data_IF_761838271411
#
_entry.id   IF_761838271411
#
_cell.length_a   1.000
_cell.length_b   1.000
_cell.length_c   1.000
_cell.angle_alpha   90.00
_cell.angle_beta   90.00
_cell.angle_gamma   90.00
#
_symmetry.space_group_name_H-M   'P 1'
#
loop_
_entity.id
_entity.type
_entity.pdbx_description
1 polymer ?
#
# COMPACT_ATOMS: atom_id res chain seq x y z
N UNK A 1 -47.28 -0.87 13.16
CA UNK A 1 -46.47 0.24 12.53
C UNK A 1 -46.98 -0.11 11.35
N UNK A 2 -47.77 0.96 10.25
CA UNK A 2 -48.42 1.01 8.85
C UNK A 2 -47.27 0.86 8.42
N UNK A 3 -47.86 -0.09 7.51
CA UNK A 3 -46.87 -0.64 5.88
C UNK A 3 -45.91 0.41 5.45
N UNK A 4 -46.40 1.42 5.88
CA UNK A 4 -45.64 2.48 5.19
C UNK A 4 -44.76 3.03 5.73
N UNK A 5 -44.71 3.53 7.12
CA UNK A 5 -43.82 3.15 8.14
C UNK A 5 -42.44 2.49 8.25
N UNK A 6 -42.77 0.62 7.57
CA UNK A 6 -41.87 -0.55 7.67
C UNK A 6 -41.50 0.22 6.73
N UNK A 7 -41.90 0.75 5.40
CA UNK A 7 -41.14 0.69 4.18
C UNK A 7 -40.10 1.67 4.47
N UNK A 8 -40.73 2.94 5.16
CA UNK A 8 -39.90 4.21 5.01
C UNK A 8 -38.45 3.87 6.01
N UNK A 9 -38.76 3.44 7.09
CA UNK A 9 -37.69 2.75 7.88
C UNK A 9 -36.53 1.80 7.41
N UNK A 10 -37.20 0.89 6.39
CA UNK A 10 -36.40 -0.08 5.31
C UNK A 10 -35.31 0.52 4.25
N UNK A 11 -35.91 1.69 3.71
CA UNK A 11 -35.13 2.42 2.82
C UNK A 11 -34.37 3.62 3.48
N UNK A 12 -34.38 3.96 4.94
CA UNK A 12 -33.43 4.55 5.56
C UNK A 12 -32.34 3.97 5.71
N UNK A 13 -32.43 2.45 6.43
CA UNK A 13 -31.71 1.54 6.87
C UNK A 13 -30.50 1.54 5.54
N UNK A 14 -31.29 0.64 4.57
CA UNK A 14 -30.12 0.32 3.12
C UNK A 14 -29.42 2.10 2.83
N UNK A 15 -29.94 3.68 3.13
CA UNK A 15 -29.10 4.25 2.53
C UNK A 15 -28.11 4.79 3.55
N UNK A 16 -28.36 4.48 4.86
CA UNK A 16 -27.45 4.34 6.01
C UNK A 16 -26.33 3.40 5.72
N UNK A 17 -26.99 2.19 5.05
CA UNK A 17 -25.80 1.15 4.93
C UNK A 17 -24.86 1.73 3.50
N UNK A 18 -25.76 2.05 2.80
CA UNK A 18 -25.38 2.21 1.39
C UNK A 18 -23.96 3.49 1.80
N UNK A 19 -24.71 4.44 2.30
CA UNK A 19 -23.72 5.91 2.19
C UNK A 19 -22.04 5.20 3.57
N UNK A 20 -22.57 4.44 4.44
CA UNK A 20 -21.64 3.99 5.11
C UNK A 20 -20.16 2.94 3.86
N UNK A 21 -20.87 2.11 3.29
CA UNK A 21 -20.09 1.45 2.58
C UNK A 21 -19.10 2.29 1.91
N UNK A 22 -19.71 3.24 0.94
CA UNK A 22 -19.15 3.90 -0.34
C UNK A 22 -17.98 4.95 0.27
N UNK A 23 -18.72 5.35 2.26
CA UNK A 23 -17.39 6.49 2.32
C UNK A 23 -16.34 5.70 2.97
N UNK A 24 -16.47 4.48 3.42
CA UNK A 24 -15.34 3.53 3.94
C UNK A 24 -14.52 3.20 3.00
N UNK A 25 -15.12 2.87 1.50
CA UNK A 25 -14.25 2.94 0.16
C UNK A 25 -13.55 4.30 -0.17
N UNK A 26 -14.33 5.25 -0.01
CA UNK A 26 -13.53 6.58 -0.34
C UNK A 26 -12.07 6.62 0.63
N UNK A 27 -12.57 6.72 1.86
CA UNK A 27 -11.76 6.78 2.94
C UNK A 27 -10.38 5.92 2.70
N UNK A 28 -10.53 4.55 2.39
CA UNK A 28 -9.69 3.66 2.00
C UNK A 28 -8.94 3.92 0.99
N UNK A 29 -9.47 4.14 -0.13
CA UNK A 29 -8.94 4.57 -1.40
C UNK A 29 -7.91 6.01 -1.45
N UNK A 30 -8.60 7.02 -0.22
CA UNK A 30 -7.58 8.66 -0.21
C UNK A 30 -6.58 8.18 1.20
N UNK A 31 -6.60 6.94 1.85
CA UNK A 31 -5.48 6.33 2.87
C UNK A 31 -4.32 5.73 1.44
N UNK A 32 -4.30 5.50 0.54
CA UNK A 32 -3.65 4.86 -0.09
C UNK A 32 -2.55 5.45 -1.42
N UNK A 33 -3.19 7.16 -1.32
CA UNK A 33 -2.65 8.03 -2.38
C UNK A 33 -1.40 7.80 -1.51
N UNK A 34 -0.05 8.41 -2.55
CA UNK A 34 1.16 9.15 -1.85
C UNK A 34 0.78 10.54 -1.43
N UNK A 35 0.47 11.10 -1.75
CA UNK A 35 0.11 12.29 -0.90
C UNK A 35 -0.62 11.86 0.54
N UNK A 36 -1.02 11.27 0.98
CA UNK A 36 -1.41 10.31 2.19
C UNK A 36 -0.14 9.96 2.96
N UNK A 37 0.55 8.96 2.07
CA UNK A 37 1.83 8.43 2.76
C UNK A 37 2.47 9.66 2.99
N UNK A 38 2.68 10.80 2.27
CA UNK A 38 4.19 11.21 2.06
C UNK A 38 3.31 12.62 3.49
N UNK A 39 2.17 12.54 4.02
CA UNK A 39 1.82 13.24 4.59
C UNK A 39 2.28 13.30 6.39
N UNK A 40 2.80 12.28 6.80
CA UNK A 40 3.96 11.98 7.86
C UNK A 40 5.43 12.34 7.80
N UNK A 41 6.27 13.00 8.29
CA UNK A 41 7.39 13.33 8.27
C UNK A 41 8.98 12.32 7.77
N UNK A 42 8.38 10.95 8.34
CA UNK A 42 8.75 9.78 8.36
C UNK A 42 9.04 9.14 7.17
N UNK A 43 7.82 9.42 6.32
CA UNK A 43 7.69 9.28 4.81
C UNK A 43 8.64 9.82 3.89
N UNK A 44 8.85 11.27 4.09
CA UNK A 44 9.49 12.13 3.26
C UNK A 44 10.94 11.00 3.09
N UNK A 45 11.16 10.46 3.79
CA UNK A 45 13.14 9.56 3.15
C UNK A 45 12.75 8.39 2.27
N UNK A 46 11.77 7.63 2.48
CA UNK A 46 11.28 6.85 1.26
C UNK A 46 10.80 7.45 0.01
N UNK A 47 10.04 8.40 0.37
CA UNK A 47 9.63 8.98 -1.09
C UNK A 47 10.78 9.93 -2.35
N UNK A 48 11.43 10.06 -1.21
CA UNK A 48 12.72 10.71 -2.03
C UNK A 48 13.33 9.83 -2.68
N UNK A 49 13.34 8.45 -2.37
CA UNK A 49 13.85 7.50 -3.20
C UNK A 49 13.02 6.54 -4.14
N UNK A 50 11.83 6.46 -3.54
CA UNK A 50 10.84 6.54 -4.66
C UNK A 50 10.88 7.50 -5.94
N UNK A 51 10.95 8.45 -5.41
CA UNK A 51 11.05 9.93 -6.81
C UNK A 51 12.21 9.68 -7.68
N UNK A 52 13.65 9.17 -7.24
CA UNK A 52 14.61 8.76 -7.95
C UNK A 52 14.86 7.20 -8.48
N UNK A 53 13.92 6.67 -8.34
CA UNK A 53 13.87 5.24 -8.83
C UNK A 53 12.89 4.79 -9.95
N UNK A 54 13.29 4.01 -10.71
CA UNK A 54 12.55 3.44 -12.20
C UNK A 54 11.17 3.61 -11.76
N UNK A 55 10.45 3.09 -10.73
CA UNK A 55 8.82 3.12 -10.55
C UNK A 55 8.32 4.51 -10.73
N UNK A 56 8.98 6.00 -9.81
CA UNK A 56 8.57 7.33 -10.29
C UNK A 56 8.50 7.49 -11.68
N UNK A 57 9.99 7.48 -12.29
CA UNK A 57 9.73 8.13 -13.76
C UNK A 57 10.66 6.90 -14.66
N UNK A 58 10.06 6.75 -15.79
CA UNK A 58 10.74 5.58 -17.05
C UNK A 58 10.40 5.98 -18.64
N UNK A 59 11.14 5.40 -19.04
CA UNK A 59 10.53 5.40 -20.45
C UNK A 59 9.17 5.11 -21.10
N UNK A 60 9.22 4.45 -20.18
CA UNK A 60 7.15 3.52 -20.87
C UNK A 60 6.29 4.59 -20.14
N UNK A 61 6.45 5.75 -19.07
CA UNK A 61 5.68 6.67 -19.16
C UNK A 61 4.63 6.02 -17.86
N UNK A 62 4.79 4.89 -16.80
CA UNK A 62 4.49 3.93 -16.14
C UNK A 62 4.62 4.36 -14.47
N UNK A 63 3.78 4.95 -14.05
CA UNK A 63 4.22 5.44 -12.14
C UNK A 63 3.48 4.32 -11.53
N UNK A 64 4.19 3.82 -10.67
CA UNK A 64 3.65 2.98 -9.62
C UNK A 64 3.86 3.63 -8.23
N UNK A 65 2.72 4.17 -7.67
CA UNK A 65 2.39 4.64 -6.22
C UNK A 65 3.04 4.05 -5.30
N UNK A 66 3.16 4.69 -4.18
CA UNK A 66 3.43 3.86 -2.81
C UNK A 66 2.25 2.38 -2.80
N UNK A 67 1.24 2.66 -2.77
CA UNK A 67 0.29 1.58 -2.26
C UNK A 67 -0.27 0.22 -3.75
N UNK A 68 0.47 0.68 -4.69
CA UNK A 68 0.79 -0.22 -5.82
C UNK A 68 1.85 -1.20 -5.43
N UNK A 69 2.85 -1.18 -4.58
CA UNK A 69 3.70 -1.76 -3.90
C UNK A 69 3.39 -2.51 -2.37
N UNK A 70 2.66 -1.26 -2.05
CA UNK A 70 2.76 -1.64 -0.28
C UNK A 70 1.32 -2.67 0.20
N UNK A 71 0.36 -2.38 -0.80
CA UNK A 71 -1.09 -2.38 -0.77
C UNK A 71 -1.68 -3.48 -1.49
N UNK A 72 -2.55 -4.55 -1.12
CA UNK A 72 -2.69 -5.89 -2.00
C UNK A 72 -4.21 -4.87 -2.34
N UNK A 73 -4.06 -5.22 -3.76
CA UNK A 73 -5.18 -4.52 -4.47
C UNK A 73 -6.99 -4.68 -4.10
N UNK A 74 -7.19 -5.70 -3.47
CA UNK A 74 -8.47 -6.37 -3.47
C UNK A 74 -8.33 -7.49 -2.22
N UNK A 75 -10.01 -7.85 -2.37
CA UNK A 75 -10.62 -8.17 -0.58
C UNK A 75 -9.66 -8.42 0.49
N UNK A 76 -9.67 -9.56 0.72
CA UNK A 76 -9.85 -9.77 2.40
C UNK A 76 -7.98 -8.81 2.70
N UNK A 77 -6.98 -9.23 2.00
CA UNK A 77 -5.80 -8.55 1.77
C UNK A 77 -5.75 -7.24 1.66
N UNK A 78 -6.00 -6.17 0.75
CA UNK A 78 -6.24 -5.05 1.41
C UNK A 78 -6.76 -4.60 2.49
N UNK A 79 -8.03 -5.31 3.08
CA UNK A 79 -8.71 -4.81 4.37
C UNK A 79 -7.41 -5.04 5.39
N UNK A 80 -6.94 -6.07 5.41
CA UNK A 80 -6.05 -6.46 6.11
C UNK A 80 -4.52 -5.38 6.25
N UNK A 81 -4.19 -5.13 5.22
CA UNK A 81 -3.01 -4.38 5.10
C UNK A 81 -3.50 -2.91 5.69
N UNK A 82 -4.73 -2.66 5.50
CA UNK A 82 -5.21 -1.70 6.43
C UNK A 82 -5.32 -1.03 7.58
N UNK A 83 -5.59 -2.44 8.38
CA UNK A 83 -5.32 -2.48 9.83
C UNK A 83 -4.21 -3.03 10.19
N UNK A 84 -3.10 -3.41 9.52
CA UNK A 84 -1.87 -3.65 9.74
C UNK A 84 -1.01 -2.22 9.60
N UNK A 85 -1.61 -1.14 9.33
CA UNK A 85 -1.15 0.00 8.91
C UNK A 85 -1.73 1.01 9.65
N UNK A 86 -2.52 0.62 11.10
CA UNK A 86 -2.47 1.35 11.94
C UNK A 86 -1.75 1.73 13.21
N UNK A 87 -0.45 -0.05 12.95
CA UNK A 87 0.37 0.65 14.14
C UNK A 87 1.75 1.52 13.81
N UNK A 88 1.20 1.95 12.18
CA UNK A 88 2.49 2.80 11.57
C UNK A 88 2.19 4.59 12.35
N UNK A 89 0.85 4.70 12.29
CA UNK A 89 -0.15 5.81 12.85
C UNK A 89 0.65 6.13 14.33
N UNK A 90 0.79 4.48 15.48
CA UNK A 90 1.18 4.80 16.87
C UNK A 90 2.29 4.91 16.81
N UNK A 91 3.25 4.60 15.86
CA UNK A 91 4.95 4.49 16.16
C UNK A 91 5.08 6.00 15.54
N UNK A 92 4.35 6.29 14.94
CA UNK A 92 4.44 7.49 14.55
C UNK A 92 4.69 8.58 15.48
N UNK A 93 3.11 8.67 15.88
CA UNK A 93 2.63 9.35 16.66
C UNK A 93 3.87 9.39 18.86
N UNK A 94 4.68 8.17 18.57
CA UNK A 94 5.70 7.79 19.91
C UNK A 94 6.77 8.25 19.17
N UNK A 95 7.16 8.89 18.29
CA UNK A 95 8.30 9.39 17.60
C UNK A 95 9.53 8.96 17.95
N UNK A 96 8.91 7.12 16.86
CA UNK A 96 10.02 5.88 17.25
C UNK A 96 10.68 6.86 15.99
N UNK A 97 10.35 6.71 14.82
CA UNK A 97 11.09 7.23 13.83
C UNK A 97 10.95 8.70 13.67
N UNK A 98 10.84 9.14 14.56
CA UNK A 98 11.01 11.08 14.62
C UNK A 98 11.99 11.92 13.68
N UNK A 99 13.25 11.60 13.28
CA UNK A 99 14.00 11.81 12.74
C UNK A 99 14.79 11.03 12.00
N UNK A 100 15.99 11.73 11.02
CA UNK A 100 16.38 10.63 10.04
C UNK A 100 17.34 9.52 10.76
N UNK A 101 17.85 10.08 11.67
CA UNK A 101 19.12 9.32 12.64
C UNK A 101 18.22 8.06 13.41
N UNK A 102 16.91 8.02 13.84
CA UNK A 102 15.97 6.94 14.29
C UNK A 102 15.59 6.15 13.18
N UNK A 103 15.09 7.26 12.09
CA UNK A 103 14.68 6.26 11.07
C UNK A 103 15.29 5.78 10.57
N UNK A 104 17.04 5.69 9.99
CA UNK A 104 18.40 4.92 9.55
C UNK A 104 18.25 3.81 10.57
N UNK A 105 18.04 4.18 12.28
CA UNK A 105 18.58 2.68 13.16
C UNK A 105 17.56 1.76 13.00
N UNK A 106 16.34 2.13 12.26
CA UNK A 106 15.17 0.73 12.34
C UNK A 106 15.01 0.55 10.55
N UNK A 107 15.43 1.19 9.70
CA UNK A 107 15.54 1.18 8.15
C UNK A 107 15.42 -0.37 8.33
N UNK A 108 16.78 -0.71 8.14
CA UNK A 108 17.18 -2.39 7.96
C UNK A 108 16.00 -3.20 8.15
N UNK A 109 15.15 -3.36 9.71
CA UNK A 109 14.80 -4.26 10.20
C UNK A 109 12.91 -3.73 10.01
N UNK A 110 12.44 -2.32 9.05
CA UNK A 110 11.40 -1.97 8.66
C UNK A 110 11.64 -2.94 6.95
N UNK A 111 12.64 -2.80 6.28
CA UNK A 111 12.64 -3.53 5.16
C UNK A 111 12.88 -4.70 5.06
N UNK A 112 13.22 -5.90 6.10
CA UNK A 112 13.02 -7.11 6.22
C UNK A 112 11.77 -7.45 6.57
N UNK A 113 10.92 -6.92 7.17
CA UNK A 113 9.50 -6.92 7.35
C UNK A 113 8.43 -6.79 5.87
N UNK A 114 8.62 -6.13 5.23
CA UNK A 114 8.28 -5.55 4.05
C UNK A 114 8.51 -6.88 2.83
N UNK A 115 10.17 -7.28 2.98
CA UNK A 115 11.13 -8.62 2.25
C UNK A 115 10.03 -9.63 2.80
N UNK A 116 10.09 -10.49 3.78
CA UNK A 116 9.38 -11.32 4.43
C UNK A 116 7.63 -11.34 3.59
N UNK A 117 6.92 -10.04 4.32
CA UNK A 117 5.56 -10.57 3.54
C UNK A 117 5.61 -10.71 1.88
N UNK A 118 6.66 -9.71 1.31
CA UNK A 118 6.62 -9.81 -0.06
C UNK A 118 7.47 -11.38 -0.34
N UNK A 119 7.49 -11.67 0.06
CA UNK A 119 7.88 -13.34 -0.04
C UNK A 119 7.18 -14.05 0.18
N UNK A 120 6.42 -13.87 1.18
CA UNK A 120 4.96 -14.92 1.97
C UNK A 120 4.21 -14.66 1.16
N UNK A 121 3.76 -13.87 0.50
CA UNK A 121 2.55 -13.67 -0.68
C UNK A 121 3.06 -13.46 -1.96
N UNK A 122 3.80 -14.40 -2.19
CA UNK A 122 4.64 -14.26 -3.86
C UNK A 122 4.40 -13.05 -4.60
N UNK A 123 4.90 -12.01 -3.91
CA UNK A 123 4.94 -10.51 -4.60
C UNK A 123 3.56 -10.32 -5.38
N UNK A 124 2.27 -10.15 -4.62
CA UNK A 124 1.58 -10.87 -5.30
C UNK A 124 1.25 -9.32 -6.20
N UNK A 125 1.81 -8.09 -5.37
CA UNK A 125 1.71 -6.40 -5.60
C UNK A 125 2.49 -5.97 -7.04
N UNK A 126 3.98 -7.05 -6.52
CA UNK A 126 5.06 -6.66 -8.22
C UNK A 126 3.64 -7.21 -9.12
N UNK A 127 3.54 -8.72 -9.06
CA UNK A 127 2.33 -9.37 -10.15
C UNK A 127 1.77 -8.76 -10.71
N UNK A 128 1.13 -7.63 -10.10
CA UNK A 128 -0.05 -6.87 -11.33
C UNK A 128 0.74 -5.64 -12.26
N UNK A 129 1.62 -5.40 -12.06
CA UNK A 129 2.65 -5.06 -13.08
C UNK A 129 3.39 -6.01 -13.76
N UNK A 130 4.64 -6.93 -13.23
CA UNK A 130 5.45 -7.37 -13.71
C UNK A 130 4.97 -9.16 -13.53
N UNK A 131 5.34 -9.21 -15.10
CA UNK A 131 5.03 -10.99 -15.28
C UNK A 131 6.17 -11.62 -15.69
N UNK A 132 6.80 -12.59 -15.10
CA UNK A 132 7.90 -13.54 -15.39
C UNK A 132 8.12 -13.97 -16.50
N UNK A 133 7.25 -13.71 -17.11
CA UNK A 133 6.82 -14.52 -18.73
C UNK A 133 7.61 -13.26 -19.67
N UNK A 134 7.17 -11.99 -18.92
CA UNK A 134 7.51 -11.17 -19.77
C UNK A 134 8.84 -10.37 -19.17
N UNK A 135 9.60 -11.09 -18.33
CA UNK A 135 11.05 -10.04 -18.05
C UNK A 135 12.15 -10.64 -18.68
N UNK A 136 12.68 -9.33 -19.20
CA UNK A 136 13.88 -10.00 -19.98
C UNK A 136 15.63 -10.13 -19.05
N UNK A 137 15.23 -11.31 -19.10
CA UNK A 137 16.40 -11.88 -18.04
C UNK A 137 18.20 -11.26 -18.03
N UNK A 138 18.04 -11.09 -19.59
CA UNK A 138 19.26 -10.97 -20.14
C UNK A 138 19.57 -9.44 -19.94
N UNK A 139 18.61 -8.56 -19.13
CA UNK A 139 19.14 -7.06 -19.14
C UNK A 139 18.56 -6.75 -17.77
N UNK A 140 18.50 -7.93 -16.85
CA UNK A 140 18.70 -7.25 -15.56
C UNK A 140 20.21 -7.65 -15.06
N UNK A 141 20.61 -6.77 -13.96
CA UNK A 141 21.76 -7.09 -12.97
C UNK A 141 21.99 -8.33 -12.89
N UNK A 142 23.43 -8.82 -12.20
CA UNK A 142 23.79 -9.90 -12.18
C UNK A 142 22.96 -10.59 -11.52
N UNK A 143 22.63 -10.21 -10.19
CA UNK A 143 22.18 -10.07 -8.87
C UNK A 143 20.47 -10.75 -9.16
N UNK A 144 19.75 -9.49 -9.74
CA UNK A 144 18.48 -9.71 -10.20
C UNK A 144 18.15 -10.77 -11.08
N UNK A 145 19.27 -11.34 -11.95
CA UNK A 145 19.27 -12.57 -12.83
C UNK A 145 19.16 -13.92 -11.94
N UNK A 146 20.01 -14.08 -11.12
CA UNK A 146 20.48 -14.92 -10.25
C UNK A 146 19.14 -15.59 -9.40
N UNK A 147 18.76 -14.13 -8.81
CA UNK A 147 17.79 -14.04 -8.06
C UNK A 147 16.03 -15.17 -8.58
N UNK A 148 15.97 -14.53 -9.62
CA UNK A 148 15.04 -14.75 -10.42
C UNK A 148 15.23 -16.07 -11.40
N UNK A 149 16.22 -16.80 -11.45
CA UNK A 149 16.72 -18.09 -11.85
C UNK A 149 16.47 -19.27 -11.11
N UNK A 150 16.55 -19.12 -9.49
CA UNK A 150 16.95 -20.00 -8.41
C UNK A 150 15.04 -19.99 -8.47
#
# INVERSE_FOLDING_TARGET
MSKMKKIVTALCLVGVGVGALWGSQWIMHKTSTPEFCASCHSMSYPQQEWEGSSHFANAKGVRAQCSDCHIPKEGWHYVKAKFIALKDLWYEAQGKIENKEKYEAHRAEMAQRVWKDMKANDSETCRSCHSFDAMELSKQTKLAKQTHTE
#
